data_IF_289834861401
#
_entry.id   IF_289834861401
#
_cell.length_a   1.000
_cell.length_b   1.000
_cell.length_c   1.000
_cell.angle_alpha   90.00
_cell.angle_beta   90.00
_cell.angle_gamma   90.00
#
_symmetry.space_group_name_H-M   'P 1'
#
loop_
_entity.id
_entity.type
_entity.pdbx_description
1 polymer ?
#
# COMPACT_ATOMS: atom_id res chain seq x y z
N UNK A 1 -41.66 22.72 28.95
CA UNK A 1 -41.25 22.93 27.62
C UNK A 1 -41.36 22.08 26.66
N UNK A 2 -41.99 22.87 25.30
CA UNK A 2 -42.72 23.03 24.27
C UNK A 2 -41.93 21.64 23.73
N UNK A 3 -42.59 20.99 22.73
CA UNK A 3 -42.20 19.67 21.95
C UNK A 3 -40.77 20.11 21.22
N UNK A 4 -41.04 22.02 20.10
CA UNK A 4 -40.45 22.27 19.86
C UNK A 4 -38.78 22.55 20.20
N UNK A 5 -38.65 22.60 21.33
CA UNK A 5 -37.26 22.82 21.90
C UNK A 5 -36.51 21.68 22.26
N UNK A 6 -37.35 20.51 22.33
CA UNK A 6 -36.53 19.16 22.00
C UNK A 6 -36.42 18.72 20.79
N UNK A 7 -36.83 19.14 20.08
CA UNK A 7 -36.46 18.97 18.55
C UNK A 7 -35.60 19.53 17.80
N UNK A 8 -35.21 20.67 18.04
CA UNK A 8 -34.01 21.44 17.77
C UNK A 8 -32.93 20.91 18.75
N UNK A 9 -32.97 20.72 19.83
CA UNK A 9 -31.96 20.69 20.90
C UNK A 9 -31.41 19.21 20.47
N UNK A 10 -32.60 18.37 19.54
CA UNK A 10 -32.09 17.00 19.52
C UNK A 10 -30.89 16.87 17.53
N UNK A 11 -32.05 17.79 16.80
CA UNK A 11 -31.87 18.29 15.50
C UNK A 11 -29.80 18.79 15.96
N UNK A 12 -29.46 19.98 16.74
CA UNK A 12 -28.14 20.73 17.12
C UNK A 12 -27.53 19.55 17.51
N UNK A 13 -28.10 18.52 18.10
CA UNK A 13 -27.55 17.68 18.66
C UNK A 13 -26.28 16.59 17.57
N UNK A 14 -27.35 16.13 16.96
CA UNK A 14 -27.40 15.23 16.08
C UNK A 14 -26.51 15.90 15.06
N UNK A 15 -26.54 17.01 14.41
CA UNK A 15 -25.79 17.68 13.50
C UNK A 15 -24.18 18.03 13.63
N UNK A 16 -24.18 18.14 15.24
CA UNK A 16 -22.62 17.93 15.63
C UNK A 16 -22.03 16.99 15.86
N UNK A 17 -22.82 15.61 15.66
CA UNK A 17 -22.15 14.62 15.32
C UNK A 17 -22.03 13.91 13.73
N UNK A 18 -22.89 13.72 13.23
CA UNK A 18 -23.15 13.54 11.82
C UNK A 18 -22.13 13.93 10.88
N UNK A 19 -21.93 16.01 10.93
CA UNK A 19 -21.06 16.06 10.20
C UNK A 19 -19.36 16.01 10.43
N UNK A 20 -18.64 15.28 11.63
CA UNK A 20 -17.64 14.76 11.48
C UNK A 20 -17.75 13.22 11.24
N UNK A 21 -18.93 12.68 11.46
CA UNK A 21 -18.73 11.56 10.40
C UNK A 21 -18.64 11.23 9.14
N UNK A 22 -19.63 11.48 8.75
CA UNK A 22 -20.15 12.19 6.73
C UNK A 22 -18.64 12.33 6.57
N UNK A 23 -17.62 13.88 7.17
CA UNK A 23 -16.40 14.10 7.25
C UNK A 23 -15.37 12.87 6.72
N UNK A 24 -15.61 12.22 7.64
CA UNK A 24 -14.55 10.51 8.00
C UNK A 24 -14.57 10.31 6.97
N UNK A 25 -15.80 9.86 6.44
CA UNK A 25 -16.16 9.33 5.13
C UNK A 25 -16.07 9.34 3.51
N UNK A 26 -16.02 10.85 3.83
CA UNK A 26 -15.34 11.25 2.76
C UNK A 26 -13.89 11.45 2.32
N UNK A 27 -12.75 11.78 4.07
CA UNK A 27 -11.79 11.94 4.17
C UNK A 27 -11.39 10.12 3.09
N UNK A 28 -12.17 8.91 3.65
CA UNK A 28 -12.02 7.30 3.46
C UNK A 28 -12.36 7.64 1.62
N UNK A 29 -12.97 7.96 1.26
CA UNK A 29 -13.70 8.30 0.14
C UNK A 29 -12.86 9.13 -1.42
N UNK A 30 -12.10 9.82 -0.69
CA UNK A 30 -10.77 10.81 -0.78
C UNK A 30 -9.97 9.47 -1.70
N UNK A 31 -9.66 8.37 -1.40
CA UNK A 31 -8.90 7.45 -2.36
C UNK A 31 -10.14 6.70 -3.29
N UNK A 32 -8.53 6.41 -3.82
CA UNK A 32 -9.10 5.62 -5.12
C UNK A 32 -10.16 6.34 -6.30
N UNK A 33 -9.35 7.67 -6.54
CA UNK A 33 -9.43 8.48 -7.63
C UNK A 33 -8.59 8.23 -8.95
N UNK A 34 -8.65 8.06 -9.96
CA UNK A 34 -7.50 7.71 -11.19
C UNK A 34 -7.28 9.32 -11.30
N UNK A 35 -5.95 9.63 -11.45
CA UNK A 35 -5.50 11.19 -12.03
C UNK A 35 -5.86 12.23 -10.53
N UNK A 36 -6.16 11.60 -9.56
CA UNK A 36 -6.32 12.55 -8.50
C UNK A 36 -5.59 11.78 -7.13
N UNK A 37 -4.15 11.51 -7.01
CA UNK A 37 -3.36 11.24 -6.05
C UNK A 37 -3.07 12.06 -4.92
N UNK A 38 -3.10 13.28 -5.07
CA UNK A 38 -3.38 14.27 -4.00
C UNK A 38 -4.13 14.51 -3.43
N UNK A 39 -5.45 13.63 -3.29
CA UNK A 39 -6.84 13.72 -2.52
C UNK A 39 -6.37 12.57 -1.01
N UNK A 40 -5.19 12.24 -1.62
CA UNK A 40 -4.49 10.94 -0.16
C UNK A 40 -4.48 11.83 1.05
N UNK A 41 -4.30 13.34 0.67
CA UNK A 41 -3.91 14.11 2.00
C UNK A 41 -5.06 14.77 2.66
N UNK A 42 -6.26 14.63 2.01
CA UNK A 42 -7.73 14.66 2.94
C UNK A 42 -7.54 13.69 3.81
N UNK A 43 -6.27 12.26 3.96
CA UNK A 43 -6.52 11.22 5.30
C UNK A 43 -5.77 11.85 6.08
N UNK A 44 -5.04 13.45 6.18
CA UNK A 44 -4.74 14.14 7.35
C UNK A 44 -6.19 14.33 8.12
N UNK A 45 -7.36 14.89 7.23
CA UNK A 45 -8.46 15.54 8.32
C UNK A 45 -9.20 14.47 9.14
N UNK A 46 -8.93 13.23 9.04
CA UNK A 46 -9.63 12.04 9.86
C UNK A 46 -9.36 12.27 11.37
N UNK A 47 -8.20 12.21 11.54
CA UNK A 47 -7.59 12.54 13.42
C UNK A 47 -8.34 13.72 13.82
N UNK A 48 -8.22 14.75 13.26
CA UNK A 48 -8.84 15.94 13.26
C UNK A 48 -9.95 16.14 13.32
N UNK A 49 -11.17 15.76 12.73
CA UNK A 49 -12.53 15.08 12.74
C UNK A 49 -13.21 13.92 14.14
N UNK A 50 -11.86 12.99 14.04
CA UNK A 50 -11.74 12.57 15.55
C UNK A 50 -12.06 13.58 16.91
N UNK A 51 -10.88 14.20 17.11
CA UNK A 51 -10.18 15.38 17.59
C UNK A 51 -11.87 15.98 17.94
N UNK A 52 -12.73 15.95 17.46
CA UNK A 52 -14.08 16.78 17.25
C UNK A 52 -15.09 15.81 18.24
N UNK A 53 -14.81 15.20 17.81
CA UNK A 53 -15.82 13.54 18.38
C UNK A 53 -16.59 14.10 19.80
N UNK A 54 -17.89 13.75 19.86
CA UNK A 54 -18.79 13.69 21.46
C UNK A 54 -18.53 12.93 22.43
N UNK A 55 -18.14 11.77 22.12
CA UNK A 55 -17.87 10.84 22.52
C UNK A 55 -16.64 10.04 22.14
N UNK A 56 -16.58 9.10 22.49
CA UNK A 56 -15.69 7.72 22.09
C UNK A 56 -16.25 6.72 21.04
N UNK A 57 -17.44 7.03 20.83
CA UNK A 57 -18.28 6.01 20.19
C UNK A 57 -18.48 6.50 19.16
N UNK A 58 -18.26 7.90 18.77
CA UNK A 58 -18.82 8.95 17.37
C UNK A 58 -17.19 8.67 17.04
N UNK A 59 -16.04 9.41 18.09
CA UNK A 59 -14.86 9.08 17.67
C UNK A 59 -14.45 7.66 16.74
N UNK A 60 -14.90 6.29 17.39
CA UNK A 60 -14.63 4.96 16.90
C UNK A 60 -15.53 5.11 15.82
N UNK A 61 -16.73 5.56 15.53
CA UNK A 61 -17.66 6.04 14.18
C UNK A 61 -16.85 6.66 13.26
N UNK A 62 -16.39 7.56 13.47
CA UNK A 62 -15.52 8.53 12.60
C UNK A 62 -14.49 7.27 11.86
N UNK A 63 -13.67 6.65 12.49
CA UNK A 63 -12.71 5.45 12.37
C UNK A 63 -13.23 4.90 11.33
N UNK A 64 -14.29 4.54 11.91
CA UNK A 64 -15.42 3.11 10.84
C UNK A 64 -15.58 3.52 9.62
N UNK A 65 -16.04 4.49 9.69
CA UNK A 65 -16.38 4.92 8.38
C UNK A 65 -15.57 5.23 7.24
N UNK A 66 -14.34 6.07 7.70
CA UNK A 66 -12.76 6.38 7.13
C UNK A 66 -12.45 5.11 6.97
N UNK A 67 -11.85 4.33 7.43
CA UNK A 67 -11.51 2.81 7.29
C UNK A 67 -12.12 2.15 5.70
N UNK A 68 -13.75 2.19 6.28
CA UNK A 68 -14.29 1.14 5.22
C UNK A 68 -15.07 2.03 3.77
N UNK A 69 -15.02 3.57 3.85
CA UNK A 69 -14.92 4.17 2.78
C UNK A 69 -13.52 4.14 1.77
N UNK A 70 -12.79 4.10 2.23
CA UNK A 70 -10.98 3.92 2.26
C UNK A 70 -10.73 2.70 1.50
N UNK A 71 -11.47 1.23 2.24
CA UNK A 71 -11.50 0.30 1.32
C UNK A 71 -12.95 -0.49 0.93
N UNK A 72 -13.68 0.30 0.59
CA UNK A 72 -14.76 0.30 -0.51
C UNK A 72 -14.64 -0.96 -1.60
N UNK A 73 -14.07 -0.78 -2.20
CA UNK A 73 -13.58 -2.02 -3.42
C UNK A 73 -13.38 -3.68 -2.30
N UNK A 74 -12.95 -3.23 -1.03
CA UNK A 74 -12.66 -4.83 -1.03
C UNK A 74 -13.86 -5.95 -0.72
N UNK A 75 -15.00 -5.31 -0.30
CA UNK A 75 -15.99 -6.55 -0.84
C UNK A 75 -16.01 -7.05 -1.94
N UNK A 76 -16.37 -6.42 -2.88
CA UNK A 76 -16.53 -6.64 -4.64
C UNK A 76 -15.39 -7.45 -5.07
N UNK A 77 -14.10 -7.16 -4.70
CA UNK A 77 -12.70 -7.93 -5.06
C UNK A 77 -12.69 -9.17 -4.15
N UNK A 78 -12.13 -9.11 -3.27
CA UNK A 78 -12.37 -10.57 -1.92
C UNK A 78 -13.37 -11.38 -2.68
N UNK A 79 -14.78 -11.06 -2.71
CA UNK A 79 -15.65 -11.83 -3.86
C UNK A 79 -15.57 -12.82 -4.65
N UNK A 80 -14.81 -12.02 -5.85
CA UNK A 80 -14.41 -12.50 -6.83
C UNK A 80 -12.66 -13.93 -6.51
N UNK A 81 -11.89 -13.25 -5.38
CA UNK A 81 -11.28 -13.66 -5.18
C UNK A 81 -11.31 -14.90 -4.54
N UNK A 82 -12.04 -15.44 -3.08
CA UNK A 82 -12.53 -16.17 -2.82
C UNK A 82 -13.90 -17.14 -3.03
N UNK A 83 -14.21 -16.36 -4.39
CA UNK A 83 -15.67 -17.29 -5.49
C UNK A 83 -16.17 -18.47 -5.42
N UNK A 84 -14.52 -19.52 -5.12
CA UNK A 84 -14.62 -20.60 -5.27
C UNK A 84 -14.56 -21.17 -3.59
N UNK A 85 -14.32 -20.54 -2.82
CA UNK A 85 -13.86 -21.10 -1.59
C UNK A 85 -14.13 -20.79 -0.47
N UNK A 86 -15.13 -19.94 -0.48
CA UNK A 86 -16.19 -19.22 1.00
C UNK A 86 -17.62 -18.70 0.40
N UNK A 87 -18.36 -18.52 1.22
CA UNK A 87 -20.05 -18.41 0.79
C UNK A 87 -19.85 -16.49 0.55
N UNK A 88 -20.36 -15.94 -0.57
CA UNK A 88 -21.18 -14.09 -1.14
C UNK A 88 -20.81 -13.23 0.72
N UNK A 89 -21.16 -13.33 1.26
CA UNK A 89 -21.58 -12.82 2.63
C UNK A 89 -20.03 -12.96 3.31
N UNK A 90 -19.40 -13.73 2.76
CA UNK A 90 -17.62 -13.92 3.39
C UNK A 90 -16.94 -12.39 3.13
N UNK A 91 -16.63 -11.93 1.93
CA UNK A 91 -16.27 -10.42 1.36
C UNK A 91 -16.82 -9.30 2.54
N UNK A 92 -17.69 -9.12 2.77
CA UNK A 92 -18.50 -8.72 3.47
C UNK A 92 -18.13 -8.46 4.84
N UNK A 93 -18.45 -9.33 5.23
CA UNK A 93 -17.62 -9.62 6.77
C UNK A 93 -15.75 -9.74 6.73
N UNK A 94 -15.36 -10.03 5.79
CA UNK A 94 -13.81 -9.73 5.55
C UNK A 94 -13.66 -7.88 6.17
N UNK A 95 -14.50 -6.77 5.27
CA UNK A 95 -14.14 -5.66 5.02
C UNK A 95 -14.98 -4.99 6.00
N UNK A 96 -15.72 -5.67 7.09
CA UNK A 96 -16.05 -4.62 8.21
C UNK A 96 -15.43 -5.22 9.40
N UNK A 97 -14.89 -6.31 9.34
CA UNK A 97 -13.98 -6.68 10.36
C UNK A 97 -12.50 -6.05 10.41
N UNK A 98 -11.69 -5.84 9.57
CA UNK A 98 -10.63 -5.36 9.07
C UNK A 98 -11.19 -3.48 8.81
N UNK A 99 -12.18 -2.97 9.05
CA UNK A 99 -12.59 -2.11 9.29
C UNK A 99 -12.91 -1.32 10.88
N UNK A 100 -13.84 -2.18 11.98
CA UNK A 100 -13.10 -2.80 12.90
C UNK A 100 -12.32 -2.53 13.85
N UNK A 101 -11.34 -3.63 13.44
CA UNK A 101 -9.96 -3.83 13.50
C UNK A 101 -8.81 -2.17 13.73
N UNK A 102 -9.16 -1.62 12.92
CA UNK A 102 -8.60 -0.37 12.21
C UNK A 102 -9.23 0.69 13.51
N UNK A 103 -10.44 0.86 13.23
CA UNK A 103 -11.32 1.58 14.90
C UNK A 103 -11.15 1.41 15.90
N UNK A 104 -10.63 0.49 16.35
CA UNK A 104 -10.33 0.23 17.81
C UNK A 104 -9.44 0.56 18.79
N UNK A 105 -8.52 0.85 18.13
CA UNK A 105 -7.40 2.14 18.60
C UNK A 105 -7.81 3.32 19.06
N UNK A 106 -8.72 3.95 18.01
CA UNK A 106 -9.05 5.82 17.66
C UNK A 106 -10.16 4.87 18.70
N UNK A 107 -11.21 4.13 19.06
CA UNK A 107 -12.58 4.26 20.05
C UNK A 107 -11.83 4.01 21.37
N UNK A 108 -10.65 3.62 21.82
CA UNK A 108 -10.16 3.26 22.95
C UNK A 108 -9.39 4.54 23.58
N UNK A 109 -8.36 5.22 22.29
CA UNK A 109 -7.36 5.90 22.76
C UNK A 109 -8.52 7.69 22.71
N UNK A 110 -9.55 7.79 22.63
CA UNK A 110 -10.38 8.90 22.44
C UNK A 110 -10.27 9.81 24.07
N UNK A 111 -10.38 10.72 23.98
CA UNK A 111 -10.72 11.53 25.29
C UNK A 111 -11.02 12.77 25.16
N UNK A 112 -12.09 13.32 26.32
CA UNK A 112 -12.42 14.62 26.26
C UNK A 112 -11.41 15.80 26.46
N UNK A 113 -10.27 15.38 27.14
CA UNK A 113 -9.15 16.34 27.41
C UNK A 113 -8.54 16.99 26.33
N UNK A 114 -8.48 17.58 25.63
CA UNK A 114 -7.12 17.80 24.31
C UNK A 114 -6.10 17.64 24.70
N UNK A 115 -5.56 17.98 26.16
CA UNK A 115 -4.22 17.27 26.45
C UNK A 115 -3.69 16.13 26.12
N UNK A 116 -4.84 15.24 26.83
CA UNK A 116 -4.84 13.67 26.35
C UNK A 116 -5.18 13.30 25.15
N UNK A 117 -5.60 13.94 24.26
CA UNK A 117 -5.71 13.99 23.20
C UNK A 117 -4.12 13.96 21.86
N UNK A 118 -3.94 15.02 22.65
CA UNK A 118 -2.51 15.62 21.95
C UNK A 118 -1.64 14.09 21.97
N UNK A 119 -1.55 13.27 22.81
CA UNK A 119 -0.54 11.75 23.08
C UNK A 119 -1.34 10.94 22.76
N UNK A 120 -2.62 10.62 22.85
CA UNK A 120 -3.36 9.63 22.38
C UNK A 120 -3.64 9.38 20.71
N UNK A 121 -3.68 10.53 20.35
CA UNK A 121 -4.05 10.85 18.86
C UNK A 121 -2.76 10.36 17.99
N UNK A 122 -1.40 10.89 18.19
CA UNK A 122 -0.23 10.35 18.06
C UNK A 122 -0.03 8.69 17.93
N UNK A 123 -0.35 8.24 18.99
CA UNK A 123 -0.51 6.33 19.97
C UNK A 123 -1.70 5.97 18.94
N UNK A 124 -2.88 6.43 18.41
CA UNK A 124 -3.79 5.61 17.55
C UNK A 124 -3.11 5.59 16.41
N UNK A 125 -2.45 6.86 15.36
CA UNK A 125 -1.78 6.59 14.53
C UNK A 125 -0.62 5.75 14.62
N UNK A 126 0.02 5.32 15.24
CA UNK A 126 0.90 4.38 15.33
C UNK A 126 0.63 3.20 15.39
N UNK A 127 -0.01 2.69 16.18
CA UNK A 127 -1.00 1.45 16.63
C UNK A 127 -1.70 0.79 14.82
N UNK A 128 -2.17 1.98 14.63
CA UNK A 128 -2.56 1.18 13.17
C UNK A 128 -1.68 1.38 11.96
N UNK A 129 -0.74 1.85 12.10
CA UNK A 129 0.47 1.88 11.21
C UNK A 129 1.34 0.19 11.13
N UNK A 130 1.43 0.19 12.96
CA UNK A 130 2.38 -1.01 13.21
C UNK A 130 1.64 -2.35 13.49
N UNK A 131 2.18 -3.58 13.75
CA UNK A 131 1.88 -4.64 13.86
C UNK A 131 1.57 -4.81 15.06
N UNK A 132 0.18 -5.48 15.67
CA UNK A 132 -0.18 -6.44 15.16
C UNK A 132 -1.34 -5.91 13.76
N UNK A 133 -1.88 -4.75 14.27
CA UNK A 133 -3.25 -3.89 13.72
C UNK A 133 -2.79 -3.61 11.98
N UNK A 134 -1.43 -2.91 12.25
CA UNK A 134 -0.87 -2.48 10.91
C UNK A 134 -0.99 -3.92 9.93
N UNK A 135 -1.20 -4.76 10.42
CA UNK A 135 -1.04 -6.05 8.82
C UNK A 135 -2.23 -6.26 8.64
N UNK A 136 -3.42 -5.05 9.20
CA UNK A 136 -4.62 -4.96 8.34
C UNK A 136 -4.90 -3.62 8.25
N UNK A 137 -3.95 -2.89 8.14
CA UNK A 137 -3.54 -0.93 8.24
C UNK A 137 -3.49 -0.46 7.28
N UNK A 138 -4.78 -0.59 6.76
CA UNK A 138 -5.09 0.21 5.04
C UNK A 138 -5.36 1.47 5.14
N UNK A 139 -4.41 2.03 3.95
CA UNK A 139 -4.71 3.47 3.88
C UNK A 139 -4.12 4.45 5.12
N UNK A 140 -3.17 4.21 6.10
CA UNK A 140 -3.24 4.83 7.27
C UNK A 140 -3.16 6.26 6.91
N UNK A 141 -3.59 7.38 7.87
CA UNK A 141 -3.58 9.04 7.63
C UNK A 141 -2.55 9.49 7.69
N UNK A 142 -0.98 8.78 7.91
CA UNK A 142 0.06 9.09 7.91
C UNK A 142 0.51 9.28 6.34
N UNK A 143 0.03 8.60 5.69
CA UNK A 143 0.46 8.26 3.92
C UNK A 143 0.16 9.98 3.87
N UNK A 144 -0.80 10.63 4.06
CA UNK A 144 -1.08 12.19 4.03
C UNK A 144 0.49 12.85 4.09
N UNK A 145 1.20 12.53 4.70
CA UNK A 145 2.42 13.18 5.03
C UNK A 145 3.05 13.62 3.29
N UNK A 146 3.33 12.78 2.53
CA UNK A 146 4.00 12.56 1.05
C UNK A 146 3.25 13.78 0.16
N UNK A 147 2.05 14.03 0.96
CA UNK A 147 1.19 15.16 0.22
C UNK A 147 1.34 16.92 1.08
N UNK A 148 1.29 16.68 2.13
CA UNK A 148 1.74 17.66 3.15
C UNK A 148 3.02 18.54 3.19
N UNK A 149 4.35 17.69 3.41
CA UNK A 149 5.47 17.49 3.81
C UNK A 149 6.61 16.39 2.75
N UNK A 150 6.13 16.91 1.18
CA UNK A 150 6.99 16.30 0.28
C UNK A 150 8.54 16.85 0.78
N UNK A 151 9.13 15.41 0.22
CA UNK A 151 11.07 15.55 -0.10
C UNK A 151 11.51 15.43 1.68
N UNK A 152 10.24 15.68 2.58
CA UNK A 152 10.97 15.41 4.26
C UNK A 152 11.47 14.34 5.09
N UNK A 153 10.81 12.98 4.10
CA UNK A 153 10.90 11.79 4.49
C UNK A 153 10.59 11.58 5.92
N UNK A 154 11.24 10.42 7.02
CA UNK A 154 10.47 10.87 8.27
C UNK A 154 10.54 12.12 9.25
N UNK A 155 11.05 13.65 8.80
CA UNK A 155 11.22 14.96 9.11
C UNK A 155 9.83 15.05 8.47
N UNK A 156 9.04 15.24 7.67
CA UNK A 156 7.91 15.65 6.84
C UNK A 156 7.09 14.51 7.86
N UNK A 157 7.19 12.86 8.41
CA UNK A 157 6.01 12.12 9.13
C UNK A 157 5.86 13.39 10.38
N UNK A 158 6.93 13.63 10.97
CA UNK A 158 7.22 14.02 12.27
C UNK A 158 6.65 15.34 12.26
N UNK A 159 6.47 16.41 11.28
CA UNK A 159 6.13 17.81 10.97
C UNK A 159 4.24 17.35 10.78
N UNK A 160 4.20 16.20 10.02
CA UNK A 160 2.66 15.81 9.65
C UNK A 160 2.22 15.96 11.34
N UNK A 161 2.58 14.59 12.20
CA UNK A 161 1.85 14.66 13.44
C UNK A 161 1.97 15.74 14.41
N UNK A 162 2.99 16.65 14.40
CA UNK A 162 3.05 17.75 14.87
C UNK A 162 1.67 18.75 14.75
N UNK A 163 1.58 18.93 13.27
CA UNK A 163 0.68 19.70 12.98
C UNK A 163 -0.94 19.25 13.47
N UNK A 164 -1.12 17.68 13.64
CA UNK A 164 -2.78 17.46 14.13
C UNK A 164 -2.65 17.77 15.40
N UNK A 165 -1.24 17.69 16.17
CA UNK A 165 -1.39 17.55 17.46
C UNK A 165 -1.40 19.32 17.97
N UNK A 166 -0.66 20.30 17.26
CA UNK A 166 -0.71 21.66 17.14
C UNK A 166 -2.25 21.98 17.09
N UNK A 167 -2.67 21.74 16.01
CA UNK A 167 -4.15 21.78 15.80
C UNK A 167 -5.14 21.26 16.99
N UNK A 168 -4.91 19.95 17.83
CA UNK A 168 -5.89 19.64 18.30
C UNK A 168 -5.57 20.45 19.47
N UNK A 169 -4.79 21.15 20.25
CA UNK A 169 -3.64 22.02 21.19
C UNK A 169 -3.99 23.21 20.97
N UNK A 170 -4.75 23.64 20.25
CA UNK A 170 -4.77 25.03 19.27
C UNK A 170 -4.06 26.13 19.40
N UNK A 171 -2.87 25.91 19.26
CA UNK A 171 -1.69 26.51 18.96
C UNK A 171 -1.41 27.07 17.81
N UNK A 172 -1.95 28.07 17.44
CA UNK A 172 -2.50 28.95 16.14
C UNK A 172 -1.01 29.11 14.84
N UNK A 173 -0.09 30.00 16.09
CA UNK A 173 1.11 30.51 15.80
C UNK A 173 1.79 29.53 15.38
N UNK A 174 2.03 27.82 15.97
CA UNK A 174 2.81 27.35 15.79
C UNK A 174 2.43 26.38 14.62
N UNK A 175 0.80 26.31 14.49
CA UNK A 175 0.32 25.97 13.19
C UNK A 175 0.65 26.49 11.76
N UNK A 176 0.50 27.98 11.96
CA UNK A 176 1.29 28.59 10.97
C UNK A 176 2.50 28.22 10.44
N UNK A 177 3.52 28.11 11.48
CA UNK A 177 4.82 27.68 11.27
C UNK A 177 4.83 26.83 10.46
N UNK A 178 4.41 25.25 10.51
CA UNK A 178 4.51 24.09 10.44
C UNK A 178 3.34 24.04 8.71
N UNK A 179 2.59 24.74 8.57
CA UNK A 179 2.06 25.31 7.23
C UNK A 179 2.76 25.92 6.38
N UNK A 180 3.50 27.07 6.99
CA UNK A 180 4.67 27.35 5.95
C UNK A 180 5.58 26.67 5.68
N UNK A 181 6.07 25.83 6.12
CA UNK A 181 7.03 24.42 5.87
C UNK A 181 6.25 23.89 4.85
N UNK A 182 5.21 23.17 5.29
CA UNK A 182 4.27 22.23 4.33
C UNK A 182 4.34 23.50 2.77
N UNK A 183 3.88 24.62 2.75
CA UNK A 183 4.17 24.99 1.55
C UNK A 183 5.53 25.35 0.54
N UNK A 184 7.00 25.69 1.74
CA UNK A 184 7.99 25.65 1.19
C UNK A 184 8.43 24.33 0.49
N UNK A 185 8.15 22.97 1.15
CA UNK A 185 8.31 21.41 0.74
C UNK A 185 7.61 21.76 -0.28
N UNK A 186 6.45 21.48 -0.74
CA UNK A 186 5.35 21.59 -2.09
C UNK A 186 6.05 22.62 -3.07
N UNK A 187 6.74 23.84 -2.82
CA UNK A 187 7.53 24.52 -3.57
C UNK A 187 8.78 23.61 -4.30
N UNK A 188 9.58 23.11 -3.33
CA UNK A 188 10.69 22.78 -3.62
C UNK A 188 10.09 21.45 -4.51
N UNK A 189 9.05 20.37 -3.56
CA UNK A 189 8.88 19.38 -4.63
C UNK A 189 8.75 19.71 -6.03
N UNK A 190 8.08 20.78 -6.02
CA UNK A 190 7.73 21.30 -7.65
C UNK A 190 8.85 21.11 -9.09
N UNK A 191 9.89 21.42 -7.85
CA UNK A 191 11.16 22.04 -9.01
C UNK A 191 12.11 20.44 -9.14
N UNK A 192 11.96 19.86 -7.82
CA UNK A 192 12.49 18.33 -7.90
C UNK A 192 12.77 17.77 -9.67
N UNK A 193 13.57 17.47 -9.70
CA UNK A 193 14.05 16.43 -11.33
C UNK A 193 14.40 15.37 -10.53
N UNK A 194 13.60 14.12 -11.61
CA UNK A 194 13.97 12.41 -11.25
C UNK A 194 15.58 12.75 -11.40
N UNK A 195 16.18 11.89 -10.42
CA UNK A 195 17.68 11.49 -10.97
C UNK A 195 17.76 10.56 -12.23
N UNK A 196 18.84 11.23 -12.89
CA UNK A 196 19.00 11.18 -14.32
C UNK A 196 18.60 9.84 -14.79
N UNK A 197 19.47 8.66 -14.29
CA UNK A 197 19.25 7.09 -14.51
C UNK A 197 17.62 6.04 -14.18
N UNK A 198 16.80 7.23 -13.39
CA UNK A 198 15.58 7.30 -13.25
C UNK A 198 14.70 6.90 -14.60
N UNK A 199 14.76 7.51 -15.75
CA UNK A 199 14.66 7.18 -16.94
C UNK A 199 15.04 5.83 -17.56
N UNK A 200 15.88 5.31 -16.86
CA UNK A 200 15.94 4.23 -17.38
C UNK A 200 15.32 2.63 -16.89
N UNK A 201 14.71 3.38 -15.91
CA UNK A 201 13.44 2.37 -15.28
C UNK A 201 12.46 2.79 -15.77
N UNK A 202 11.51 1.45 -15.87
CA UNK A 202 10.40 1.25 -16.34
C UNK A 202 9.11 0.19 -15.28
N UNK A 203 7.88 0.61 -15.68
CA UNK A 203 6.87 -0.54 -14.97
C UNK A 203 6.29 -0.72 -16.26
N UNK A 204 5.63 -1.68 -16.76
CA UNK A 204 5.22 -1.84 -17.72
C UNK A 204 3.50 -3.13 -16.88
N UNK A 205 2.53 -2.43 -17.39
CA UNK A 205 1.41 -3.22 -16.89
C UNK A 205 1.21 -4.83 -17.77
N UNK A 206 0.30 -5.41 -17.30
CA UNK A 206 -0.04 -6.65 -18.34
C UNK A 206 -1.99 -6.91 -17.93
N UNK A 207 -2.12 -7.72 -18.95
CA UNK A 207 -3.49 -7.81 -18.56
C UNK A 207 -3.68 -9.51 -18.63
N UNK A 208 -2.96 -10.32 -18.06
CA UNK A 208 -3.04 -11.91 -17.80
C UNK A 208 -4.17 -12.36 -17.19
N UNK A 209 -4.90 -13.39 -17.38
CA UNK A 209 -6.07 -13.84 -16.67
C UNK A 209 -5.29 -14.37 -15.74
N UNK A 210 -6.35 -14.92 -14.62
CA UNK A 210 -5.69 -15.50 -13.54
C UNK A 210 -4.92 -16.87 -13.93
N UNK A 211 -3.82 -16.68 -12.76
CA UNK A 211 -3.22 -18.41 -13.15
C UNK A 211 -4.20 -19.31 -12.27
N UNK A 212 -4.34 -20.46 -12.64
CA UNK A 212 -4.95 -21.56 -12.23
C UNK A 212 -3.93 -22.26 -11.58
N UNK A 213 -3.09 -21.67 -10.03
CA UNK A 213 -2.52 -22.54 -9.67
C UNK A 213 -2.73 -23.97 -9.35
N UNK A 214 -4.29 -24.43 -9.21
CA UNK A 214 -4.33 -25.73 -9.01
C UNK A 214 -4.64 -26.52 -9.52
N UNK A 215 -4.78 -26.27 -11.01
CA UNK A 215 -5.19 -27.29 -12.00
C UNK A 215 -3.82 -27.60 -12.31
N UNK A 216 -3.69 -28.94 -13.31
CA UNK A 216 -1.94 -29.36 -13.97
C UNK A 216 -1.26 -27.98 -14.62
N UNK A 217 -0.29 -27.81 -14.66
CA UNK A 217 0.15 -27.19 -14.88
C UNK A 217 -0.09 -26.89 -16.54
N UNK A 218 -0.40 -25.54 -17.22
CA UNK A 218 -1.31 -25.24 -18.63
C UNK A 218 0.45 -25.04 -18.90
N UNK A 219 0.81 -25.90 -19.98
CA UNK A 219 2.32 -25.23 -20.65
C UNK A 219 2.03 -24.40 -21.95
N UNK A 220 0.88 -24.61 -22.08
CA UNK A 220 0.87 -23.51 -23.32
C UNK A 220 0.49 -22.00 -22.70
N UNK A 221 -0.10 -22.01 -21.64
CA UNK A 221 0.20 -20.62 -20.84
C UNK A 221 1.47 -19.88 -19.96
N UNK A 222 2.07 -20.75 -19.51
CA UNK A 222 3.31 -20.95 -19.31
C UNK A 222 4.50 -20.52 -20.13
N UNK A 223 4.18 -21.15 -21.34
CA UNK A 223 4.76 -21.20 -22.49
C UNK A 223 4.75 -19.87 -23.45
N UNK A 224 3.63 -19.49 -23.22
CA UNK A 224 3.20 -17.93 -23.62
C UNK A 224 3.88 -16.80 -23.19
N UNK A 225 3.80 -17.12 -21.55
CA UNK A 225 4.17 -15.99 -20.76
C UNK A 225 5.64 -16.21 -20.79
N UNK A 226 6.41 -17.24 -21.07
CA UNK A 226 7.83 -16.63 -20.81
C UNK A 226 8.13 -16.59 -22.21
N UNK A 227 7.67 -16.31 -23.54
CA UNK A 227 8.19 -16.36 -24.36
C UNK A 227 7.67 -14.69 -24.65
N UNK A 228 6.93 -14.05 -24.09
CA UNK A 228 6.41 -12.58 -23.77
C UNK A 228 8.06 -11.92 -23.32
N UNK A 229 8.09 -13.02 -22.32
CA UNK A 229 9.45 -12.00 -21.06
C UNK A 229 10.43 -12.20 -22.27
N UNK A 230 10.72 -12.85 -22.84
CA UNK A 230 11.89 -12.87 -24.42
C UNK A 230 11.82 -12.13 -24.82
N UNK A 231 10.60 -11.61 -25.77
CA UNK A 231 9.91 -10.62 -26.76
C UNK A 231 10.88 -9.47 -26.09
N UNK A 232 10.20 -9.11 -24.29
CA UNK A 232 10.45 -7.96 -23.80
C UNK A 232 12.36 -7.76 -23.54
N UNK A 233 12.71 -9.09 -22.89
CA UNK A 233 14.32 -9.17 -22.81
C UNK A 233 14.56 -8.40 -24.42
N UNK A 234 14.44 -8.97 -25.64
CA UNK A 234 15.26 -8.46 -26.62
C UNK A 234 14.85 -7.19 -26.86
N UNK A 235 13.79 -6.43 -26.60
CA UNK A 235 13.43 -5.21 -27.16
C UNK A 235 14.66 -4.03 -26.00
N UNK A 236 14.40 -4.34 -24.94
CA UNK A 236 14.53 -3.40 -23.85
C UNK A 236 16.14 -3.03 -24.35
N UNK A 237 16.37 -2.22 -24.24
CA UNK A 237 17.67 -1.12 -24.40
C UNK A 237 18.66 -1.46 -23.15
N UNK A 238 20.24 -1.59 -23.99
CA UNK A 238 21.12 -1.61 -22.82
C UNK A 238 21.35 -0.53 -21.65
N UNK A 239 21.02 -1.04 -20.37
CA UNK A 239 21.51 -0.07 -18.97
C UNK A 239 20.02 0.02 -18.84
N UNK A 240 19.15 -0.73 -19.34
CA UNK A 240 17.49 -0.56 -18.72
C UNK A 240 17.18 -1.50 -17.84
N UNK A 241 16.16 -1.34 -16.94
CA UNK A 241 15.21 -1.92 -15.92
C UNK A 241 13.66 -2.01 -16.27
N UNK A 242 13.37 -3.06 -16.41
CA UNK A 242 11.75 -2.87 -16.67
C UNK A 242 11.17 -3.84 -15.37
N UNK A 243 10.27 -3.40 -15.01
CA UNK A 243 9.70 -3.71 -13.84
C UNK A 243 7.98 -4.43 -14.54
N UNK A 244 7.95 -6.05 -13.89
CA UNK A 244 6.72 -6.54 -14.94
C UNK A 244 6.15 -6.76 -13.42
N UNK A 245 4.50 -6.81 -13.44
CA UNK A 245 4.01 -7.15 -12.36
C UNK A 245 4.37 -8.80 -11.42
N UNK A 246 3.75 -8.62 -10.07
CA UNK A 246 3.34 -10.01 -9.24
C UNK A 246 2.70 -11.24 -10.13
N UNK A 247 3.42 -12.51 -9.85
CA UNK A 247 2.76 -13.60 -10.53
C UNK A 247 2.72 -13.89 -12.20
N UNK A 248 3.25 -13.11 -12.88
CA UNK A 248 3.59 -12.97 -14.07
C UNK A 248 4.11 -14.60 -14.53
N UNK A 249 5.25 -15.34 -13.65
CA UNK A 249 5.49 -16.28 -14.06
C UNK A 249 4.37 -17.08 -12.79
N UNK A 250 3.97 -18.29 -12.76
CA UNK A 250 3.56 -19.07 -12.07
C UNK A 250 4.54 -19.90 -11.07
N UNK A 251 4.83 -20.77 -10.95
CA UNK A 251 6.18 -21.39 -10.00
C UNK A 251 7.23 -21.29 -10.76
N UNK A 252 8.83 -20.92 -10.09
CA UNK A 252 9.92 -21.11 -10.74
C UNK A 252 10.57 -22.21 -9.36
N UNK A 253 9.96 -23.81 -9.92
CA UNK A 253 11.25 -24.48 -8.94
C UNK A 253 12.49 -24.43 -9.37
N UNK A 254 13.26 -24.64 -8.08
CA UNK A 254 15.10 -24.82 -8.64
C UNK A 254 14.78 -26.26 -9.39
N UNK A 255 15.07 -26.42 -10.87
CA UNK A 255 15.36 -27.87 -11.04
C UNK A 255 15.32 -27.54 -12.50
N UNK A 256 15.58 -28.31 -13.09
CA UNK A 256 15.97 -28.42 -15.02
C UNK A 256 14.27 -29.10 -15.46
N UNK A 257 13.43 -27.95 -15.47
CA UNK A 257 12.52 -27.43 -16.02
C UNK A 257 12.51 -26.56 -16.99
N UNK A 258 11.79 -26.86 -18.40
CA UNK A 258 11.97 -25.90 -19.55
C UNK A 258 12.07 -24.14 -19.33
N UNK A 259 11.11 -24.36 -18.24
CA UNK A 259 11.01 -22.48 -17.90
C UNK A 259 12.04 -21.96 -17.36
N UNK A 260 12.91 -23.35 -16.64
CA UNK A 260 14.12 -22.17 -15.70
C UNK A 260 15.32 -22.15 -16.83
N UNK A 261 15.39 -23.32 -17.52
CA UNK A 261 16.18 -23.14 -18.97
C UNK A 261 16.24 -22.26 -19.34
N UNK A 262 14.62 -21.70 -20.24
CA UNK A 262 14.40 -20.48 -21.05
C UNK A 262 14.69 -19.29 -20.14
N UNK A 263 14.51 -19.22 -18.79
CA UNK A 263 14.83 -17.91 -18.40
C UNK A 263 16.18 -17.83 -18.05
N UNK A 264 16.59 -18.64 -17.69
CA UNK A 264 18.09 -18.35 -17.54
C UNK A 264 19.04 -18.12 -19.03
N UNK A 265 18.41 -18.43 -19.95
CA UNK A 265 19.20 -17.81 -21.46
C UNK A 265 18.67 -16.27 -21.28
N UNK A 266 17.42 -16.07 -20.54
CA UNK A 266 16.95 -14.51 -20.95
C UNK A 266 17.83 -13.92 -19.79
N UNK A 267 17.96 -14.23 -19.03
CA UNK A 267 19.02 -14.04 -17.77
C UNK A 267 20.49 -13.30 -18.52
N UNK A 268 20.85 -14.48 -19.53
CA UNK A 268 22.62 -14.57 -19.91
C UNK A 268 21.98 -12.98 -20.91
N UNK A 269 21.45 -13.32 -21.73
CA UNK A 269 21.14 -11.94 -22.68
C UNK A 269 20.96 -10.55 -21.60
N UNK A 270 20.10 -10.84 -21.04
CA UNK A 270 19.83 -9.37 -19.88
C UNK A 270 21.39 -9.15 -19.77
N UNK A 271 21.69 -9.77 -18.87
CA UNK A 271 23.12 -9.41 -18.33
C UNK A 271 23.92 -8.81 -19.63
N UNK A 272 24.57 -9.61 -20.98
CA UNK A 272 25.30 -9.16 -21.73
C UNK A 272 24.98 -7.84 -22.50
N UNK A 273 23.60 -6.85 -21.91
CA UNK A 273 23.25 -5.63 -22.34
C UNK A 273 23.32 -4.62 -20.88
N UNK A 274 23.61 -4.97 -19.73
CA UNK A 274 23.66 -4.25 -18.51
C UNK A 274 22.24 -4.18 -18.34
N UNK A 275 21.17 -5.05 -18.84
CA UNK A 275 20.23 -4.87 -18.13
C UNK A 275 19.27 -5.62 -17.25
N UNK A 276 18.45 -5.55 -16.85
CA UNK A 276 17.08 -6.39 -15.83
C UNK A 276 15.60 -6.02 -16.34
N UNK A 277 15.20 -7.61 -16.07
CA UNK A 277 14.01 -7.43 -15.81
C UNK A 277 13.52 -8.19 -14.37
N UNK A 278 12.51 -7.57 -13.35
CA UNK A 278 11.76 -7.58 -12.49
C UNK A 278 10.77 -8.28 -12.74
N UNK A 279 10.26 -9.55 -12.23
CA UNK A 279 9.62 -10.75 -12.54
C UNK A 279 8.75 -11.50 -11.73
N UNK A 280 7.25 -11.03 -11.38
CA UNK A 280 6.81 -12.05 -10.32
C UNK A 280 6.79 -13.24 -10.36
N UNK A 281 6.84 -14.10 -9.78
CA UNK A 281 7.20 -15.38 -9.28
C UNK A 281 6.95 -15.39 -8.15
N UNK A 282 5.76 -17.16 -7.98
CA UNK A 282 6.30 -17.97 -6.97
C UNK A 282 7.61 -18.65 -6.45
N UNK A 283 8.24 -18.66 -5.51
CA UNK A 283 9.13 -19.93 -5.52
C UNK A 283 9.45 -20.26 -4.37
N UNK A 284 9.92 -21.46 -4.05
CA UNK A 284 10.40 -22.36 -3.19
C UNK A 284 11.23 -21.89 -2.04
N UNK A 285 10.19 -22.15 -0.67
CA UNK A 285 10.82 -21.54 0.60
C UNK A 285 11.02 -22.95 1.45
N UNK A 286 11.70 -22.75 2.69
CA UNK A 286 11.92 -24.32 3.58
C UNK A 286 10.82 -24.35 3.73
N UNK A 287 10.86 -26.22 4.12
CA UNK A 287 9.70 -26.23 4.90
C UNK A 287 8.44 -26.36 3.69
N UNK A 288 8.93 -26.75 2.05
CA UNK A 288 7.48 -27.08 1.25
C UNK A 288 6.87 -26.17 1.20
N UNK A 289 6.88 -24.61 1.68
CA UNK A 289 6.22 -24.10 1.36
C UNK A 289 6.52 -22.87 0.33
N UNK A 290 5.89 -22.10 -0.23
CA UNK A 290 5.90 -21.02 -1.09
C UNK A 290 6.03 -19.92 -0.62
N UNK A 291 6.89 -18.50 -1.30
CA UNK A 291 7.23 -17.52 -1.25
C UNK A 291 6.80 -16.81 -2.85
N UNK A 292 5.97 -15.56 -2.21
CA UNK A 292 5.89 -14.49 -3.49
C UNK A 292 7.15 -13.75 -4.03
N UNK A 293 7.90 -13.52 -4.79
CA UNK A 293 8.97 -12.57 -5.36
C UNK A 293 8.93 -11.85 -6.26
N UNK A 294 9.72 -11.34 -6.88
CA UNK A 294 10.52 -10.50 -7.95
C UNK A 294 11.93 -11.44 -7.88
N UNK A 295 11.93 -12.11 -9.25
CA UNK A 295 13.57 -12.61 -9.76
C UNK A 295 13.51 -11.00 -10.54
N UNK A 296 15.01 -11.25 -10.15
CA UNK A 296 16.11 -10.20 -10.91
C UNK A 296 16.43 -10.88 -12.64
N UNK A 297 15.62 -11.03 -13.53
CA UNK A 297 16.60 -11.59 -14.77
C UNK A 297 17.68 -10.76 -15.30
N UNK A 298 18.65 -11.02 -15.26
CA UNK A 298 19.69 -10.16 -15.52
C UNK A 298 20.97 -9.64 -14.89
N UNK A 299 20.44 -9.90 -13.43
CA UNK A 299 21.13 -9.15 -12.00
C UNK A 299 21.44 -10.38 -11.44
N UNK A 300 22.49 -10.28 -10.84
CA UNK A 300 22.93 -11.91 -9.68
C UNK A 300 22.55 -11.47 -8.54
N UNK A 301 21.24 -11.05 -8.41
CA UNK A 301 20.88 -10.03 -7.07
C UNK A 301 19.63 -11.49 -6.84
N UNK A 302 19.69 -11.91 -5.57
CA UNK A 302 18.62 -12.70 -4.66
C UNK A 302 17.24 -12.23 -5.29
N UNK A 303 16.70 -13.47 -5.33
CA UNK A 303 14.96 -13.04 -5.10
C UNK A 303 14.85 -11.59 -4.12
N UNK A 304 13.43 -10.35 -4.51
CA UNK A 304 13.31 -9.71 -3.57
C UNK A 304 11.71 -10.34 -3.11
N UNK A 305 11.36 -10.72 -1.37
CA UNK A 305 10.73 -11.65 -1.16
C UNK A 305 9.55 -11.01 -0.89
N UNK A 306 8.39 -11.29 -0.82
CA UNK A 306 7.50 -10.68 -0.31
C UNK A 306 7.56 -11.02 1.01
N UNK A 307 7.15 -9.55 1.97
CA UNK A 307 6.97 -9.87 3.35
C UNK A 307 5.92 -10.09 4.24
N UNK A 308 4.83 -9.29 3.52
CA UNK A 308 3.59 -9.74 4.04
C UNK A 308 2.51 -9.86 2.94
N UNK A 309 2.07 -11.14 2.54
CA UNK A 309 1.30 -11.60 1.78
C UNK A 309 -0.10 -11.54 2.54
N UNK A 310 -0.99 -11.31 1.61
CA UNK A 310 -2.45 -11.15 2.02
C UNK A 310 -3.07 -11.97 2.96
N UNK A 311 -3.19 -11.54 4.16
CA UNK A 311 -3.55 -12.08 5.70
C UNK A 311 -5.19 -12.83 5.29
N UNK A 312 -5.41 -14.51 5.42
CA UNK A 312 -6.40 -15.06 5.36
C UNK A 312 -6.39 -15.83 3.78
N UNK A 313 -6.23 -15.23 3.16
CA UNK A 313 -5.97 -15.21 1.22
C UNK A 313 -4.55 -16.11 1.30
N UNK A 314 -3.58 -15.52 1.29
CA UNK A 314 -2.26 -16.45 0.93
C UNK A 314 -1.79 -16.57 2.04
N UNK A 315 -1.63 -15.55 2.91
CA UNK A 315 -0.65 -16.42 4.46
C UNK A 315 -1.94 -16.81 5.46
N UNK A 316 -1.44 -18.05 5.24
CA UNK A 316 -2.49 -18.81 6.41
C UNK A 316 -1.93 -19.92 7.35
N UNK A 317 -0.90 -19.41 8.63
CA UNK A 317 -0.02 -19.76 9.34
C UNK A 317 -0.32 -20.80 10.07
N UNK A 318 -1.66 -21.55 9.96
CA UNK A 318 -2.16 -22.50 10.68
C UNK A 318 -2.46 -23.60 8.87
N UNK A 319 -2.36 -23.50 7.77
CA UNK A 319 -2.69 -24.29 6.77
C UNK A 319 -1.07 -24.71 6.30
N UNK A 320 -1.34 -26.06 5.54
CA UNK A 320 0.10 -26.92 5.52
C UNK A 320 0.69 -26.20 4.01
N UNK A 321 -0.53 -26.16 3.42
CA UNK A 321 -0.26 -24.74 2.19
C UNK A 321 -0.12 -23.26 2.48
N UNK A 322 0.53 -22.90 2.44
CA UNK A 322 0.78 -21.34 2.42
C UNK A 322 1.50 -20.05 1.96
N UNK A 323 1.41 -19.43 1.88
CA UNK A 323 2.80 -18.62 1.48
C UNK A 323 3.28 -17.98 2.50
N UNK A 324 4.55 -17.97 2.58
CA UNK A 324 5.36 -17.62 4.20
C UNK A 324 5.68 -16.24 4.05
N UNK A 325 5.45 -15.99 5.08
CA UNK A 325 5.93 -14.30 5.64
C UNK A 325 6.77 -14.18 6.08
N UNK A 326 7.39 -12.93 5.94
CA UNK A 326 8.68 -12.84 6.61
C UNK A 326 8.35 -10.55 6.92
N UNK A 327 7.52 -10.45 8.04
CA UNK A 327 7.44 -9.37 7.99
C UNK A 327 8.70 -8.77 8.84
N UNK A 328 9.16 -9.16 9.08
CA UNK A 328 10.68 -8.34 9.74
C UNK A 328 11.75 -8.24 8.61
N UNK A 329 11.62 -8.74 7.35
CA UNK A 329 12.12 -8.48 6.76
C UNK A 329 12.94 -6.81 6.24
N UNK A 330 13.94 -6.88 5.61
CA UNK A 330 14.38 -4.95 5.39
C UNK A 330 13.69 -4.47 4.06
N UNK A 331 12.88 -4.99 3.36
CA UNK A 331 12.20 -5.00 2.36
C UNK A 331 13.03 -4.15 0.97
N UNK A 332 14.47 -4.69 1.03
CA UNK A 332 15.74 -3.32 0.41
C UNK A 332 16.16 -4.98 -0.61
N UNK A 333 16.36 -4.70 -1.77
CA UNK A 333 17.79 -4.79 -2.30
C UNK A 333 18.19 -4.79 -3.21
N UNK A 334 19.43 -5.21 -3.77
CA UNK A 334 20.05 -4.68 -4.89
C UNK A 334 19.89 -4.93 -6.62
N UNK A 335 19.50 -4.20 -7.34
CA UNK A 335 19.60 -4.64 -8.54
C UNK A 335 20.06 -3.41 -9.73
N UNK A 336 20.36 -3.67 -10.27
CA UNK A 336 21.63 -2.88 -11.27
C UNK A 336 22.31 -2.13 -10.65
N UNK A 337 22.88 -1.86 -9.69
CA UNK A 337 24.09 -1.40 -8.56
C UNK A 337 22.88 0.05 -8.28
N UNK A 338 21.32 -0.49 -7.65
CA UNK A 338 20.36 0.28 -7.36
C UNK A 338 20.58 -0.16 -5.86
N UNK A 339 20.15 0.50 -5.24
CA UNK A 339 19.29 -0.06 -4.23
C UNK A 339 17.65 0.34 -4.06
N UNK A 340 16.92 -0.84 -4.00
CA UNK A 340 15.46 -1.30 -4.34
C UNK A 340 14.82 -1.69 -2.99
N UNK A 341 13.63 -0.48 -2.69
CA UNK A 341 13.00 -0.62 -2.19
C UNK A 341 11.44 -1.26 -2.31
N UNK A 342 11.33 -2.81 -2.03
CA UNK A 342 10.10 -3.16 -2.75
C UNK A 342 9.09 -3.33 -2.12
N UNK A 343 7.58 -3.20 -2.85
CA UNK A 343 6.56 -3.73 -2.40
C UNK A 343 5.52 -4.45 -2.87
N UNK A 344 5.54 -5.74 -2.70
CA UNK A 344 4.72 -6.21 -3.82
C UNK A 344 3.02 -6.21 -3.43
N UNK A 345 2.16 -6.73 -3.82
CA UNK A 345 0.57 -6.23 -3.91
C UNK A 345 0.07 -5.85 -2.81
N UNK A 346 -0.33 -5.99 -2.07
CA UNK A 346 -0.98 -6.00 -0.42
C UNK A 346 -0.01 -5.27 0.49
N UNK A 347 1.64 -5.35 0.08
CA UNK A 347 2.52 -4.61 1.20
C UNK A 347 2.18 -2.84 0.61
N UNK A 348 1.90 -2.78 -0.54
CA UNK A 348 1.28 -1.44 -1.03
C UNK A 348 0.29 -0.38 -0.31
N UNK A 349 -0.48 -1.13 0.76
CA UNK A 349 -1.03 -0.90 0.92
C UNK A 349 -0.65 0.08 2.71
N UNK A 350 0.26 -1.19 2.94
CA UNK A 350 0.67 -1.14 4.35
C UNK A 350 1.60 -0.09 4.74
N UNK A 351 1.73 0.68 5.84
CA UNK A 351 2.69 1.75 6.01
C UNK A 351 3.95 1.02 6.82
N UNK A 352 3.76 0.06 7.86
CA UNK A 352 5.00 -0.28 8.47
C UNK A 352 6.33 -1.51 7.53
N UNK A 353 5.63 -2.01 6.60
CA UNK A 353 6.91 -2.12 5.62
C UNK A 353 7.56 -1.41 4.75
N UNK A 354 6.65 0.17 4.02
CA UNK A 354 7.53 0.73 3.56
C UNK A 354 8.26 1.66 4.23
N UNK A 355 7.93 2.33 5.48
CA UNK A 355 8.65 2.75 6.51
C UNK A 355 10.15 2.06 6.89
N UNK A 356 10.21 0.35 7.28
CA UNK A 356 11.12 -0.51 7.59
C UNK A 356 12.08 -0.17 5.96
N UNK A 357 11.29 -0.09 5.13
CA UNK A 357 12.31 -0.33 3.69
C UNK A 357 13.11 1.41 3.73
N UNK A 358 11.94 2.31 3.61
CA UNK A 358 12.72 3.87 3.99
C UNK A 358 13.80 3.62 4.40
N UNK A 359 13.52 3.47 5.56
CA UNK A 359 14.92 3.62 6.85
C UNK A 359 15.80 3.15 6.13
N UNK A 360 16.29 2.09 5.90
CA UNK A 360 17.79 1.19 4.84
C UNK A 360 17.84 2.39 3.89
N UNK A 361 16.73 3.46 3.29
CA UNK A 361 17.97 4.89 2.35
C UNK A 361 17.52 3.83 1.11
N UNK A 362 16.49 3.54 0.55
CA UNK A 362 16.38 3.30 -1.12
C UNK A 362 16.85 4.30 -2.02
N UNK A 363 17.45 3.64 -3.00
CA UNK A 363 17.32 4.51 -4.23
C UNK A 363 16.03 4.69 -4.92
N UNK A 364 15.55 4.03 -4.95
CA UNK A 364 14.05 3.45 -5.89
C UNK A 364 13.17 3.12 -4.80
N UNK A 365 11.57 3.22 -5.15
CA UNK A 365 10.16 2.31 -4.73
C UNK A 365 9.91 1.78 -5.82
N UNK A 366 9.92 0.78 -5.72
CA UNK A 366 9.18 -0.63 -6.84
C UNK A 366 7.43 -1.10 -5.88
N UNK A 367 6.78 -1.69 -7.12
CA UNK A 367 5.56 -1.95 -6.54
C UNK A 367 5.25 -2.45 -7.88
N UNK A 368 4.75 -4.19 -6.95
CA UNK A 368 4.42 -4.88 -8.32
C UNK A 368 3.14 -5.34 -7.81
N UNK A 369 2.05 -5.61 -8.49
CA UNK A 369 0.83 -6.12 -8.06
C UNK A 369 0.07 -6.92 -9.56
N UNK A 370 -0.68 -8.11 -8.30
CA UNK A 370 -1.83 -8.43 -9.37
C UNK A 370 -3.16 -8.58 -8.84
N UNK A 371 -3.80 -7.98 -9.84
CA UNK A 371 -5.29 -7.25 -8.99
C UNK A 371 -6.17 -7.63 -9.88
N UNK A 372 -6.03 -8.79 -10.72
CA UNK A 372 -7.21 -9.30 -11.69
C UNK A 372 -8.42 -9.79 -11.01
N UNK A 373 -8.27 -9.76 -9.68
CA UNK A 373 -9.42 -10.18 -8.76
C UNK A 373 -10.37 -8.71 -8.37
N UNK A 374 -9.47 -7.54 -8.45
CA UNK A 374 -9.67 -5.78 -8.03
C UNK A 374 -9.72 -5.20 -9.26
N UNK A 375 -10.30 -5.88 -10.26
CA UNK A 375 -9.68 -4.34 -11.38
C UNK A 375 -10.46 -3.83 -11.73
N UNK A 376 -12.13 -4.02 -11.58
CA UNK A 376 -12.80 -3.24 -11.58
C UNK A 376 -13.19 -2.22 -10.06
N UNK A 377 -12.43 -2.54 -9.29
CA UNK A 377 -12.20 -2.07 -7.94
C UNK A 377 -11.77 -0.39 -7.93
N UNK A 378 -11.77 -0.10 -6.43
CA UNK A 378 -10.35 1.13 -6.59
C UNK A 378 -9.33 0.72 -5.91
N UNK A 379 -8.87 -0.44 -5.45
CA UNK A 379 -7.78 -1.44 -4.88
C UNK A 379 -6.94 -1.00 -5.57
N UNK A 380 -6.36 -0.75 -7.17
CA UNK A 380 -5.53 -0.65 -8.12
C UNK A 380 -5.00 0.68 -7.60
N UNK A 381 -5.76 1.38 -7.83
CA UNK A 381 -5.66 2.91 -7.69
C UNK A 381 -5.16 3.65 -6.71
N UNK A 382 -6.10 2.51 -5.51
CA UNK A 382 -4.76 3.07 -4.26
C UNK A 382 -3.64 2.94 -3.80
N UNK A 383 -3.44 1.44 -4.51
CA UNK A 383 -1.91 0.80 -4.54
C UNK A 383 -0.98 2.39 -5.11
N UNK A 384 -1.16 2.21 -6.35
CA UNK A 384 -0.43 3.11 -7.20
C UNK A 384 -0.72 4.94 -6.58
N UNK A 385 -1.50 5.00 -5.93
CA UNK A 385 -2.01 6.81 -5.06
C UNK A 385 -1.04 6.35 -4.11
N UNK A 386 -0.92 5.37 -3.32
CA UNK A 386 -0.30 5.11 -1.55
C UNK A 386 1.29 5.17 -2.41
N UNK A 387 1.54 4.57 -3.48
CA UNK A 387 3.29 4.31 -3.80
C UNK A 387 3.58 6.11 -4.11
N UNK A 388 3.01 6.59 -4.71
CA UNK A 388 3.51 8.02 -5.65
C UNK A 388 3.18 8.91 -4.63
N UNK A 389 2.82 8.76 -3.12
CA UNK A 389 2.65 9.48 -1.82
C UNK A 389 3.74 9.47 -1.32
N UNK A 390 4.02 7.80 -0.86
CA UNK A 390 5.52 7.24 -0.27
C UNK A 390 6.45 8.11 -1.05
N UNK A 391 6.46 7.88 -2.64
CA UNK A 391 7.70 8.37 -3.23
C UNK A 391 7.97 9.73 -3.14
N UNK A 392 6.71 10.15 -2.85
CA UNK A 392 7.11 11.82 -2.59
C UNK A 392 7.37 12.28 -1.51
N UNK A 393 6.97 12.11 -0.61
CA UNK A 393 7.68 11.94 0.93
C UNK A 393 9.14 11.95 0.81
N UNK A 394 9.57 10.76 -0.11
CA UNK A 394 11.05 10.48 0.52
C UNK A 394 11.73 10.89 -0.88
N UNK A 395 11.05 11.44 -1.36
CA UNK A 395 11.94 12.25 -3.16
C UNK A 395 13.09 11.00 -3.41
N UNK A 396 11.25 9.54 -3.57
CA UNK A 396 12.59 8.47 -4.96
C UNK A 396 11.15 8.34 -6.04
N UNK A 397 11.94 7.97 -7.30
CA UNK A 397 11.44 7.40 -8.20
C UNK A 397 10.32 6.20 -7.37
N UNK A 398 9.28 6.28 -8.25
CA UNK A 398 8.47 5.30 -7.98
C UNK A 398 8.41 4.29 -9.41
N UNK A 399 8.48 3.12 -9.55
CA UNK A 399 8.25 2.21 -10.87
C UNK A 399 6.98 1.34 -10.61
N UNK A 400 5.92 1.39 -10.71
CA UNK A 400 4.55 0.55 -10.80
C UNK A 400 4.66 -0.62 -11.73
N UNK A 401 4.60 -1.31 -11.49
CA UNK A 401 3.58 -2.81 -12.23
C UNK A 401 2.62 -3.09 -12.13
N UNK A 402 1.07 -3.71 -12.77
CA UNK A 402 0.32 -3.79 -12.00
C UNK A 402 -0.57 -5.04 -13.43
N UNK A 403 -0.43 -6.00 -12.85
CA UNK A 403 -1.98 -6.83 -13.32
C UNK A 403 -3.44 -6.94 -13.55
N UNK A 404 -4.10 -6.37 -14.36
CA UNK A 404 -5.14 -6.33 -14.31
C UNK A 404 -6.32 -6.77 -15.02
#
# INVERSE_FOLDING_TARGET
MTVSGWALSWLMRSGRTAIPVAGGALCGFAWGHDGLPWLAGLAAAMPLLWSLAGSRWWAGMIALVYYLAASRGLPFGAGIFFAESAPPWFSWALWLAAGLVNAVPWLLLWSQNLRRQAWTMPAALALTALPPVGFIGWVNPLTAAGILFPGLGFVGLACLVASLVVFVLRRWQTAAILASIAVVANIFAMQDKPAPWASAWSGRDTNFARLQTDAAPNFLTEGQRVAQIMMLAGQLEPGHVLVLPETVLPRVLQGNDFSSMMLAGVSAQLKAKESAILVGAEVAAPGRQLQNALLALGDDSGPLIQRVPVPIGMWRPWAAETIAANPLGSGIGQVAGRRVAYVICYEQLLTFPILVSMANGPDVLVGAANDWWARETSIPTIQGQALYVWGRLFSLPVIHATNT
#
